data_IF_850567128928
#
_entry.id   IF_850567128928
#
_cell.length_a   1.000
_cell.length_b   1.000
_cell.length_c   1.000
_cell.angle_alpha   90.00
_cell.angle_beta   90.00
_cell.angle_gamma   90.00
#
_symmetry.space_group_name_H-M   'P 1'
#
loop_
_entity.id
_entity.type
_entity.pdbx_description
1 polymer ?
#
# COMPACT_ATOMS: atom_id res chain seq x y z
N UNK A 1 -28.69 35.39 64.15
CA UNK A 1 -29.65 33.69 64.29
C UNK A 1 -30.85 34.21 63.50
N UNK A 2 -31.33 33.36 62.08
CA UNK A 2 -31.42 32.45 61.86
C UNK A 2 -31.39 32.28 60.62
N UNK A 3 -29.91 31.41 59.85
CA UNK A 3 -30.02 30.48 58.36
C UNK A 3 -31.21 29.67 58.58
N UNK A 4 -32.30 30.16 57.88
CA UNK A 4 -33.35 28.74 57.70
C UNK A 4 -32.96 28.46 56.29
N UNK A 5 -32.40 26.92 56.35
CA UNK A 5 -32.19 25.63 55.65
C UNK A 5 -33.40 25.74 54.93
N UNK A 6 -33.04 25.58 53.70
CA UNK A 6 -33.69 25.26 52.77
C UNK A 6 -33.29 23.90 52.18
N UNK A 7 -33.62 22.63 53.01
CA UNK A 7 -33.65 21.39 52.89
C UNK A 7 -34.31 21.17 51.67
N UNK A 8 -33.72 20.93 50.28
CA UNK A 8 -34.47 20.18 49.18
C UNK A 8 -34.74 18.91 49.75
N UNK A 9 -35.94 18.37 49.77
CA UNK A 9 -36.78 17.19 49.96
C UNK A 9 -36.47 16.33 48.74
N UNK A 10 -35.42 15.71 48.50
CA UNK A 10 -35.46 14.67 47.43
C UNK A 10 -36.52 13.85 47.22
N UNK A 11 -37.33 13.96 46.85
CA UNK A 11 -38.27 12.71 46.56
C UNK A 11 -37.79 11.25 46.43
N UNK A 12 -38.57 10.46 46.61
CA UNK A 12 -37.67 9.12 46.33
C UNK A 12 -37.76 8.46 45.14
N UNK A 13 -39.02 9.16 44.36
CA UNK A 13 -39.31 8.87 42.66
C UNK A 13 -38.41 9.30 42.12
N UNK A 14 -36.88 9.84 41.87
CA UNK A 14 -35.88 10.09 41.09
C UNK A 14 -34.51 9.51 41.40
N UNK A 15 -34.81 8.27 42.21
CA UNK A 15 -33.49 7.68 42.09
C UNK A 15 -33.87 6.43 40.95
N UNK A 16 -33.70 7.17 39.60
CA UNK A 16 -33.10 6.04 38.11
C UNK A 16 -31.90 5.28 39.18
N UNK A 17 -32.22 3.96 39.36
CA UNK A 17 -30.94 3.38 39.70
C UNK A 17 -29.99 3.19 38.40
N UNK A 18 -29.39 4.15 38.05
CA UNK A 18 -27.85 3.79 37.19
C UNK A 18 -27.29 3.03 37.90
N UNK A 19 -27.75 1.63 36.40
CA UNK A 19 -26.71 0.74 36.43
C UNK A 19 -26.10 1.24 35.70
N UNK A 20 -24.65 1.74 36.85
CA UNK A 20 -23.46 1.31 36.43
C UNK A 20 -23.18 0.41 35.40
N UNK A 21 -22.97 0.15 34.25
CA UNK A 21 -22.22 -1.00 33.50
C UNK A 21 -21.16 -1.03 33.85
N UNK A 22 -20.70 -1.38 35.07
CA UNK A 22 -19.47 -1.94 35.79
C UNK A 22 -19.29 -3.17 34.49
N UNK A 23 -18.55 -2.72 33.79
CA UNK A 23 -17.32 -3.75 32.60
C UNK A 23 -16.77 -4.14 33.72
N UNK A 24 -16.96 -5.57 34.33
CA UNK A 24 -16.81 -6.28 35.46
C UNK A 24 -16.00 -6.91 34.06
N UNK A 25 -14.41 -6.30 33.65
CA UNK A 25 -13.76 -7.08 32.90
C UNK A 25 -13.27 -8.29 33.72
N UNK A 26 -13.19 -9.23 33.80
CA UNK A 26 -12.95 -10.91 34.31
C UNK A 26 -11.54 -10.48 34.13
N UNK A 27 -10.66 -10.25 35.10
CA UNK A 27 -9.37 -10.23 34.80
C UNK A 27 -8.78 -11.92 34.83
N UNK A 28 -8.62 -11.95 33.41
CA UNK A 28 -7.41 -12.68 33.20
C UNK A 28 -6.60 -13.01 33.61
N UNK A 29 -5.53 -13.30 34.50
CA UNK A 29 -4.69 -13.83 35.44
C UNK A 29 -3.70 -14.37 34.53
N UNK A 30 -3.94 -15.21 33.10
CA UNK A 30 -3.41 -16.07 32.57
C UNK A 30 -2.71 -15.16 31.68
N UNK A 31 -1.86 -15.21 31.29
CA UNK A 31 -0.52 -14.82 30.77
C UNK A 31 -0.56 -15.71 29.30
N UNK A 32 -0.66 -14.92 28.16
CA UNK A 32 -0.10 -15.86 27.13
C UNK A 32 1.32 -16.19 27.00
N UNK A 33 2.25 -17.39 25.96
CA UNK A 33 2.82 -18.05 26.93
C UNK A 33 4.25 -16.77 26.00
N UNK A 34 4.04 -15.72 25.45
CA UNK A 34 4.46 -14.23 24.74
C UNK A 34 4.46 -13.51 25.95
N UNK A 35 3.29 -13.62 26.82
CA UNK A 35 3.85 -12.64 28.22
C UNK A 35 4.46 -13.27 29.22
N UNK A 36 4.16 -14.63 29.41
CA UNK A 36 5.13 -15.00 31.02
C UNK A 36 6.24 -15.32 30.10
N UNK A 37 7.08 -15.55 29.08
CA UNK A 37 8.15 -15.08 28.68
C UNK A 37 8.88 -13.21 28.86
N UNK A 38 8.12 -12.72 27.97
CA UNK A 38 8.38 -11.09 27.94
C UNK A 38 8.69 -10.68 29.96
N UNK A 39 7.40 -11.14 30.61
CA UNK A 39 7.65 -10.87 32.09
C UNK A 39 8.93 -11.60 32.68
N UNK A 40 9.00 -12.80 32.24
CA UNK A 40 10.67 -13.36 33.05
C UNK A 40 11.68 -12.79 32.57
N UNK A 41 11.40 -11.84 31.36
CA UNK A 41 12.86 -11.74 30.72
C UNK A 41 13.06 -10.09 31.47
N UNK A 42 11.97 -9.66 31.66
CA UNK A 42 12.09 -8.33 32.25
C UNK A 42 12.42 -8.63 33.42
N UNK A 43 12.39 -9.36 34.44
CA UNK A 43 12.74 -9.36 35.56
C UNK A 43 14.03 -10.31 35.39
N UNK A 44 14.94 -10.88 34.73
CA UNK A 44 15.81 -11.38 34.52
C UNK A 44 16.72 -9.30 34.37
N UNK A 45 16.41 -8.64 33.70
CA UNK A 45 17.10 -7.92 32.63
C UNK A 45 17.30 -6.55 34.38
N UNK A 46 16.21 -6.76 35.02
CA UNK A 46 15.65 -5.85 36.16
C UNK A 46 16.83 -6.47 37.56
N UNK A 47 17.05 -7.50 37.55
CA UNK A 47 17.94 -8.78 38.67
C UNK A 47 19.49 -7.54 38.41
N UNK A 48 19.74 -7.98 36.72
CA UNK A 48 21.07 -7.45 36.08
C UNK A 48 21.35 -6.09 35.90
N UNK A 49 20.22 -5.38 37.12
CA UNK A 49 20.47 -3.72 36.54
C UNK A 49 20.47 -2.95 35.15
N UNK A 50 20.13 -3.42 34.43
CA UNK A 50 20.02 -2.72 33.22
C UNK A 50 18.57 -2.22 32.89
N UNK A 51 18.61 -1.20 32.62
CA UNK A 51 17.54 -0.47 31.95
C UNK A 51 16.27 -1.22 31.15
N UNK A 52 15.10 -1.43 31.95
CA UNK A 52 14.07 -1.62 31.25
C UNK A 52 13.51 -1.51 29.86
N UNK A 53 13.70 -0.25 29.68
CA UNK A 53 13.06 0.15 28.60
C UNK A 53 14.26 2.09 28.39
N UNK A 54 13.86 2.12 27.54
CA UNK A 54 14.91 4.06 26.73
C UNK A 54 13.94 5.07 28.01
N UNK A 55 14.70 6.02 28.87
CA UNK A 55 14.06 7.05 29.26
C UNK A 55 13.54 7.81 27.83
N UNK A 56 11.80 8.03 28.02
CA UNK A 56 11.44 9.16 27.40
C UNK A 56 12.28 10.33 27.08
N UNK A 57 13.10 10.74 27.72
CA UNK A 57 14.31 11.98 27.10
C UNK A 57 15.78 11.34 26.31
N UNK A 58 15.35 10.53 25.56
CA UNK A 58 16.20 9.56 24.39
C UNK A 58 15.47 9.89 23.14
N UNK A 59 13.89 9.85 22.99
CA UNK A 59 13.26 9.85 21.86
C UNK A 59 13.29 11.26 21.88
N UNK A 60 13.71 11.60 20.42
CA UNK A 60 13.54 12.96 19.63
C UNK A 60 11.52 13.45 19.86
N UNK A 61 11.03 13.91 19.84
CA UNK A 61 10.05 14.65 20.17
C UNK A 61 9.27 14.69 18.51
N UNK A 62 8.69 13.89 18.07
CA UNK A 62 7.86 13.91 16.23
C UNK A 62 6.63 14.14 16.64
N UNK A 63 5.93 15.09 16.07
CA UNK A 63 4.52 16.05 16.32
C UNK A 63 3.75 14.51 16.20
N UNK A 64 3.84 13.28 15.65
CA UNK A 64 2.76 12.70 15.35
C UNK A 64 2.66 11.79 16.74
N UNK A 65 4.06 11.57 17.66
CA UNK A 65 3.57 10.66 18.76
C UNK A 65 2.88 11.59 19.90
N UNK A 66 3.27 12.55 19.52
CA UNK A 66 2.97 14.10 20.79
C UNK A 66 1.36 14.43 20.81
N UNK A 67 0.82 13.82 19.34
CA UNK A 67 -0.53 14.38 19.05
C UNK A 67 -1.04 13.21 19.53
N UNK A 68 -0.22 11.59 19.21
CA UNK A 68 -1.40 10.46 19.59
C UNK A 68 -1.16 10.40 20.81
N UNK A 69 -0.57 10.41 22.04
CA UNK A 69 -0.30 11.09 23.35
C UNK A 69 -1.70 12.11 24.07
N UNK A 70 -1.34 13.10 23.25
CA UNK A 70 -1.94 14.73 23.89
C UNK A 70 -3.73 14.09 23.40
N UNK A 71 -4.12 12.90 22.33
CA UNK A 71 -5.58 12.58 22.18
C UNK A 71 -5.85 11.27 23.14
N UNK A 72 -4.73 10.43 23.76
CA UNK A 72 -4.80 10.11 24.51
C UNK A 72 -5.56 10.13 25.96
N UNK A 73 -4.50 11.20 26.12
CA UNK A 73 -5.09 12.18 27.81
C UNK A 73 -6.11 13.10 27.17
N UNK A 74 -6.60 13.53 26.52
CA UNK A 74 -7.82 14.36 26.25
C UNK A 74 -8.98 13.30 26.58
N UNK A 75 -8.63 12.13 25.93
CA UNK A 75 -9.73 11.11 25.43
C UNK A 75 -10.08 10.77 27.08
N UNK A 76 -9.36 10.19 28.10
CA UNK A 76 -9.36 10.18 28.95
C UNK A 76 -9.58 11.52 30.10
N UNK A 77 -9.65 12.53 29.71
CA UNK A 77 -10.26 13.62 30.87
C UNK A 77 -11.84 13.46 30.50
N UNK A 78 -11.84 13.39 28.96
CA UNK A 78 -13.63 13.23 28.25
C UNK A 78 -13.91 12.67 29.16
N UNK A 79 -13.98 11.21 29.24
CA UNK A 79 -14.33 9.64 29.53
C UNK A 79 -14.88 10.62 31.07
N UNK A 80 -14.08 10.79 31.80
CA UNK A 80 -14.12 11.22 33.25
C UNK A 80 -15.20 12.12 33.87
N UNK A 81 -15.72 12.93 32.70
CA UNK A 81 -16.49 14.18 32.36
C UNK A 81 -18.03 13.47 31.96
N UNK A 82 -18.21 12.56 32.49
CA UNK A 82 -19.59 11.88 32.25
C UNK A 82 -20.83 12.72 33.09
N UNK A 83 -21.60 14.27 32.20
CA UNK A 83 -22.42 14.27 32.96
C UNK A 83 -23.66 13.69 33.13
N UNK A 84 -23.82 12.19 32.47
CA UNK A 84 -24.67 11.08 32.74
C UNK A 84 -25.20 10.94 34.15
N UNK A 85 -24.49 11.46 35.20
CA UNK A 85 -24.58 11.38 36.85
C UNK A 85 -25.46 12.28 37.44
N UNK A 86 -25.70 13.59 36.83
CA UNK A 86 -25.94 15.02 37.47
C UNK A 86 -27.66 14.32 37.80
N UNK A 87 -28.30 14.32 39.00
CA UNK A 87 -29.86 14.67 39.21
C UNK A 87 -30.51 15.16 37.98
N UNK A 88 -29.54 16.18 37.24
CA UNK A 88 -30.69 17.07 37.02
C UNK A 88 -30.81 17.04 35.34
N UNK A 89 -31.75 17.42 34.43
CA UNK A 89 -31.77 17.59 33.19
C UNK A 89 -30.95 18.53 32.64
N UNK A 90 -30.71 18.68 31.38
CA UNK A 90 -29.82 19.86 30.91
C UNK A 90 -30.25 21.04 30.84
N UNK A 91 -31.38 21.13 30.95
CA UNK A 91 -31.75 22.45 30.92
C UNK A 91 -31.73 23.02 32.52
N UNK A 92 -31.98 22.10 33.28
CA UNK A 92 -32.03 22.71 34.51
C UNK A 92 -30.68 22.72 35.09
N UNK A 93 -29.92 21.97 34.30
CA UNK A 93 -28.29 22.47 34.64
C UNK A 93 -27.92 23.31 34.47
N UNK A 94 -28.19 24.31 33.39
CA UNK A 94 -27.68 25.56 32.22
C UNK A 94 -28.16 26.37 33.20
N UNK A 95 -29.28 26.29 33.65
CA UNK A 95 -30.26 27.40 34.70
C UNK A 95 -29.64 27.69 35.82
N UNK A 96 -29.23 26.32 36.47
CA UNK A 96 -28.19 26.57 37.98
C UNK A 96 -27.32 27.45 37.58
N UNK A 97 -26.00 26.97 36.63
CA UNK A 97 -25.39 27.64 36.58
C UNK A 97 -25.25 29.33 36.14
N UNK A 98 -26.53 29.43 35.49
CA UNK A 98 -26.85 31.40 35.04
C UNK A 98 -27.42 31.81 36.44
N UNK A 99 -27.97 30.93 37.11
CA UNK A 99 -27.97 31.76 38.95
C UNK A 99 -26.65 32.09 39.30
N UNK A 100 -25.44 31.75 39.22
CA UNK A 100 -24.39 31.78 40.25
C UNK A 100 -24.15 33.06 39.29
N UNK A 101 -24.43 33.75 38.46
CA UNK A 101 -23.96 35.42 37.82
C UNK A 101 -22.43 35.26 37.59
N UNK A 102 -21.83 33.90 37.32
CA UNK A 102 -20.38 33.80 36.32
C UNK A 102 -20.08 35.18 35.59
N UNK A 103 -19.05 35.63 35.37
CA UNK A 103 -18.68 36.56 34.71
C UNK A 103 -18.51 35.51 33.11
N UNK A 104 -18.84 36.09 32.13
CA UNK A 104 -18.73 35.91 30.43
C UNK A 104 -17.22 35.52 30.73
N UNK A 105 -15.91 36.20 31.02
CA UNK A 105 -14.88 35.20 30.94
C UNK A 105 -14.57 34.09 31.01
N UNK A 106 -15.09 34.32 32.54
CA UNK A 106 -15.17 32.35 33.00
C UNK A 106 -15.92 31.32 32.19
N UNK A 107 -16.80 31.28 32.21
CA UNK A 107 -18.38 31.18 31.44
C UNK A 107 -17.48 30.22 29.76
N UNK A 108 -16.90 31.49 29.22
CA UNK A 108 -16.24 31.06 28.26
C UNK A 108 -14.89 30.41 28.08
N UNK A 109 -14.02 30.71 28.97
CA UNK A 109 -13.39 29.59 29.20
C UNK A 109 -13.56 27.90 29.83
N UNK A 110 -14.55 27.76 30.63
CA UNK A 110 -15.65 26.82 30.44
C UNK A 110 -16.17 25.88 29.41
N UNK A 111 -16.51 26.80 28.49
CA UNK A 111 -17.05 26.20 27.34
C UNK A 111 -16.23 25.66 26.43
N UNK A 112 -14.70 26.59 26.73
CA UNK A 112 -13.00 26.33 25.96
C UNK A 112 -13.06 24.68 26.24
N UNK A 113 -13.04 24.92 27.17
CA UNK A 113 -12.29 23.76 28.16
C UNK A 113 -13.16 21.85 27.85
N UNK A 114 -14.72 22.53 27.62
CA UNK A 114 -15.30 21.58 27.07
C UNK A 114 -15.69 21.20 25.71
N UNK A 115 -15.20 22.69 24.84
CA UNK A 115 -15.41 22.28 23.22
C UNK A 115 -14.04 21.78 23.04
N UNK A 116 -12.81 22.04 23.45
CA UNK A 116 -11.45 21.96 22.84
C UNK A 116 -11.14 20.47 22.60
N UNK A 117 -11.70 19.07 23.43
CA UNK A 117 -11.22 18.09 23.32
C UNK A 117 -12.01 17.39 22.27
N UNK A 118 -13.62 18.02 22.12
CA UNK A 118 -14.06 17.01 21.05
C UNK A 118 -13.55 17.37 19.61
N UNK A 119 -13.61 18.96 19.70
CA UNK A 119 -13.18 19.54 18.20
C UNK A 119 -11.66 18.88 17.82
N UNK A 120 -10.70 18.81 18.98
CA UNK A 120 -9.61 18.52 18.98
C UNK A 120 -9.84 16.50 18.43
N UNK A 121 -10.33 15.85 18.74
CA UNK A 121 -10.97 14.50 18.33
C UNK A 121 -10.93 14.73 17.19
N UNK A 122 -11.85 15.25 16.57
CA UNK A 122 -12.72 15.18 15.39
C UNK A 122 -11.48 15.53 14.26
N UNK A 123 -11.21 16.61 14.27
CA UNK A 123 -10.11 17.26 13.77
C UNK A 123 -8.82 16.13 13.77
N UNK A 124 -8.12 15.32 14.47
CA UNK A 124 -7.75 14.13 14.13
C UNK A 124 -7.85 12.91 13.53
N UNK A 125 -9.66 12.52 14.08
CA UNK A 125 -10.47 11.81 13.57
C UNK A 125 -9.66 12.43 11.77
N UNK A 126 -10.03 13.42 11.04
CA UNK A 126 -10.18 13.92 10.01
C UNK A 126 -8.64 13.65 9.36
N UNK A 127 -7.53 14.00 10.22
CA UNK A 127 -6.06 14.29 10.05
C UNK A 127 -6.15 12.43 9.97
N UNK A 128 -6.28 11.34 10.47
CA UNK A 128 -6.21 9.94 10.13
C UNK A 128 -6.67 9.42 9.28
N UNK A 129 -8.14 10.42 8.86
CA UNK A 129 -8.35 9.41 7.49
C UNK A 129 -7.79 10.30 6.10
N UNK A 130 -7.15 11.42 6.37
CA UNK A 130 -6.06 12.06 5.60
C UNK A 130 -5.16 11.49 5.31
N UNK A 131 -4.43 11.12 6.59
CA UNK A 131 -3.13 9.78 6.42
C UNK A 131 -3.20 8.33 5.57
N UNK A 132 -4.55 7.71 6.03
CA UNK A 132 -4.91 6.62 5.33
C UNK A 132 -5.29 6.64 3.80
N UNK A 133 -5.75 7.72 3.45
CA UNK A 133 -6.18 7.99 1.92
C UNK A 133 -4.40 8.50 1.42
N UNK A 134 -3.62 8.93 2.40
CA UNK A 134 -2.63 9.81 1.13
C UNK A 134 -1.53 8.47 1.53
N UNK A 135 -1.59 7.00 2.41
CA UNK A 135 -0.77 5.67 2.51
C UNK A 135 -1.21 5.21 1.09
N UNK A 136 -2.12 5.29 0.63
CA UNK A 136 -2.45 4.77 -0.88
C UNK A 136 -1.93 5.11 -2.16
N UNK A 137 -0.91 6.24 -1.95
CA UNK A 137 -0.46 7.04 -3.08
C UNK A 137 1.24 6.59 -2.92
N UNK A 138 1.59 6.06 -2.09
CA UNK A 138 3.14 5.66 -1.70
C UNK A 138 3.50 4.19 -3.04
N UNK A 139 3.02 3.88 -3.14
CA UNK A 139 3.32 2.80 -4.55
C UNK A 139 2.84 3.37 -5.82
N UNK A 140 3.97 4.66 -6.11
CA UNK A 140 4.28 5.43 -7.49
C UNK A 140 4.58 4.95 -8.91
N UNK A 141 5.48 3.24 -8.25
CA UNK A 141 6.20 2.48 -9.57
C UNK A 141 5.13 1.88 -10.64
N UNK A 142 3.87 1.61 -10.01
CA UNK A 142 2.57 1.43 -10.48
C UNK A 142 2.08 2.23 -11.20
N UNK A 143 2.04 3.65 -11.30
CA UNK A 143 1.00 4.45 -11.59
C UNK A 143 2.41 5.08 -13.17
N UNK A 144 3.67 5.23 -12.62
CA UNK A 144 4.71 5.49 -13.57
C UNK A 144 4.53 4.48 -14.68
N UNK A 145 4.62 3.46 -14.16
CA UNK A 145 4.51 2.16 -15.39
C UNK A 145 3.43 1.94 -16.12
N UNK A 146 2.01 2.46 -15.64
CA UNK A 146 0.95 2.56 -16.55
C UNK A 146 1.48 3.56 -17.72
N UNK A 147 1.75 4.53 -17.30
CA UNK A 147 1.64 6.12 -17.87
C UNK A 147 2.45 5.51 -18.60
N UNK A 148 3.78 5.01 -18.85
CA UNK A 148 4.43 4.90 -19.44
C UNK A 148 4.04 3.53 -20.48
N UNK A 149 3.19 2.70 -20.16
CA UNK A 149 2.72 1.37 -20.88
C UNK A 149 1.87 1.97 -22.13
N UNK A 150 1.45 3.06 -21.71
CA UNK A 150 0.17 3.48 -22.58
C UNK A 150 0.47 4.28 -23.15
N UNK A 151 1.88 4.74 -22.87
CA UNK A 151 2.64 5.53 -23.74
C UNK A 151 3.00 5.14 -25.30
N UNK A 152 3.66 3.84 -24.98
CA UNK A 152 4.06 2.50 -25.80
C UNK A 152 3.08 2.28 -26.89
N UNK A 153 1.78 2.66 -26.52
CA UNK A 153 0.99 2.43 -27.28
C UNK A 153 0.39 3.63 -28.18
N UNK A 154 1.27 4.81 -28.21
CA UNK A 154 0.97 6.17 -29.03
C UNK A 154 -0.76 6.79 -28.24
N UNK A 155 -0.52 6.75 -27.10
CA UNK A 155 -1.55 7.26 -26.66
C UNK A 155 -1.23 8.18 -24.66
N UNK A 156 -1.32 9.20 -24.55
CA UNK A 156 -1.32 9.65 -23.25
C UNK A 156 -1.98 9.78 -22.77
N UNK A 157 -1.84 8.98 -21.46
CA UNK A 157 -2.68 9.24 -19.71
C UNK A 157 -3.16 10.55 -19.04
N UNK A 158 -3.52 11.56 -19.78
CA UNK A 158 -3.65 12.70 -19.71
C UNK A 158 -4.12 12.56 -17.86
N UNK A 159 -4.68 11.99 -17.51
CA UNK A 159 -5.20 11.52 -15.46
C UNK A 159 -4.51 11.31 -14.99
N UNK A 160 -2.89 11.22 -15.28
CA UNK A 160 -2.08 10.46 -14.49
C UNK A 160 -1.80 10.94 -13.25
N UNK A 161 -1.76 10.47 -12.04
CA UNK A 161 -1.14 11.52 -11.32
C UNK A 161 -0.25 11.51 -10.96
N UNK A 162 0.33 12.78 -10.37
CA UNK A 162 1.45 13.60 -10.56
C UNK A 162 2.13 12.33 -9.24
N UNK A 163 3.88 12.22 -9.81
CA UNK A 163 4.72 11.94 -8.77
C UNK A 163 5.14 12.77 -7.85
N UNK A 164 5.38 12.74 -6.49
CA UNK A 164 5.53 13.57 -5.71
C UNK A 164 7.39 13.99 -5.75
N UNK A 165 8.13 13.14 -6.11
CA UNK A 165 9.15 13.18 -6.05
C UNK A 165 9.96 13.33 -7.79
N UNK A 166 8.87 13.25 -8.81
CA UNK A 166 9.05 12.72 -10.02
C UNK A 166 9.83 11.62 -10.23
N UNK A 167 10.12 11.39 -11.73
CA UNK A 167 10.56 9.90 -11.80
C UNK A 167 11.66 9.49 -11.13
N UNK A 168 12.11 8.52 -10.62
CA UNK A 168 13.26 7.94 -10.04
C UNK A 168 13.88 6.73 -10.52
N UNK A 169 15.60 6.79 -10.68
CA UNK A 169 16.18 5.20 -10.99
C UNK A 169 15.17 4.52 -10.77
N UNK A 170 14.58 4.02 -9.46
CA UNK A 170 13.75 2.43 -9.33
C UNK A 170 12.60 1.95 -10.58
N UNK A 171 12.25 3.86 -10.96
CA UNK A 171 10.85 3.79 -11.88
C UNK A 171 11.24 3.44 -12.89
N UNK A 172 12.57 3.65 -13.57
CA UNK A 172 13.37 3.72 -15.06
C UNK A 172 13.62 2.35 -15.15
N UNK A 173 14.29 1.71 -14.00
CA UNK A 173 14.42 -0.29 -13.36
C UNK A 173 13.25 -0.55 -14.10
N UNK A 174 12.52 -0.56 -12.91
CA UNK A 174 11.20 -1.42 -13.17
C UNK A 174 10.47 -1.31 -14.73
N UNK A 175 10.38 -0.40 -14.98
CA UNK A 175 9.96 -0.28 -16.76
C UNK A 175 10.26 -1.20 -17.31
N UNK A 176 11.61 -0.90 -17.23
CA UNK A 176 12.67 -2.12 -18.04
C UNK A 176 12.60 -3.55 -17.81
N UNK A 177 12.78 -3.77 -16.70
CA UNK A 177 12.34 -5.75 -16.16
C UNK A 177 10.84 -5.59 -16.17
N UNK A 178 10.30 -4.87 -16.13
CA UNK A 178 8.16 -5.18 -15.96
C UNK A 178 8.18 -5.17 -18.02
N UNK A 179 8.68 -4.59 -18.39
CA UNK A 179 8.40 -5.03 -20.01
C UNK A 179 9.22 -6.13 -20.24
N UNK A 180 10.35 -6.71 -20.11
CA UNK A 180 10.82 -8.14 -20.43
C UNK A 180 10.49 -9.05 -20.03
N UNK A 181 9.45 -8.84 -19.00
CA UNK A 181 9.04 -9.82 -18.86
C UNK A 181 7.73 -10.12 -19.19
N UNK A 182 7.05 -8.41 -19.82
CA UNK A 182 5.60 -8.70 -21.00
C UNK A 182 6.41 -9.70 -21.58
N UNK A 183 6.92 -9.25 -22.51
CA UNK A 183 7.64 -9.82 -23.72
C UNK A 183 8.22 -11.77 -23.38
N UNK A 184 8.38 -11.71 -22.44
CA UNK A 184 8.68 -12.97 -21.80
C UNK A 184 7.12 -14.02 -21.98
N UNK A 185 6.42 -13.18 -21.20
CA UNK A 185 5.09 -14.14 -20.74
C UNK A 185 3.73 -13.19 -21.26
N UNK A 186 4.00 -13.09 -22.74
CA UNK A 186 3.09 -12.27 -23.45
C UNK A 186 2.00 -13.19 -23.62
N UNK A 187 1.95 -14.37 -23.91
CA UNK A 187 0.54 -15.56 -24.28
C UNK A 187 0.06 -15.15 -23.09
N UNK A 188 0.42 -15.47 -21.46
CA UNK A 188 -0.31 -15.97 -20.12
C UNK A 188 -0.73 -14.91 -19.68
N UNK A 189 -0.17 -13.41 -20.46
CA UNK A 189 -0.26 -12.39 -19.85
C UNK A 189 -1.95 -11.77 -20.53
N UNK A 190 -2.19 -12.40 -21.62
CA UNK A 190 -2.99 -12.02 -22.18
C UNK A 190 -3.74 -12.82 -22.04
N UNK A 191 -4.04 -13.80 -21.80
CA UNK A 191 -5.28 -14.68 -21.28
C UNK A 191 -5.79 -14.35 -20.33
N UNK A 192 -4.89 -14.36 -19.28
CA UNK A 192 -5.29 -13.43 -17.53
C UNK A 192 -6.32 -12.08 -17.98
N UNK A 193 -5.94 -11.16 -19.08
CA UNK A 193 -6.03 -10.06 -19.31
C UNK A 193 -7.40 -10.19 -20.13
N UNK A 194 -8.10 -11.03 -20.59
CA UNK A 194 -9.37 -11.62 -21.64
C UNK A 194 -9.92 -12.10 -20.21
N UNK A 195 -9.55 -12.88 -19.58
CA UNK A 195 -10.72 -13.07 -18.53
C UNK A 195 -10.75 -12.31 -17.59
N UNK A 196 -10.04 -11.19 -17.22
CA UNK A 196 -10.08 -10.32 -16.09
C UNK A 196 -11.28 -9.31 -16.57
N UNK A 197 -10.84 -9.25 -18.31
CA UNK A 197 -12.39 -8.25 -18.75
C UNK A 197 -13.22 -8.85 -19.62
N UNK A 198 -13.27 -10.34 -18.77
CA UNK A 198 -14.68 -10.65 -19.70
C UNK A 198 -16.43 -10.30 -18.97
N UNK A 199 -16.22 -9.28 -18.19
CA UNK A 199 -16.71 -9.05 -17.47
C UNK A 199 -17.02 -7.33 -17.26
N UNK A 200 -18.56 -6.85 -17.23
CA UNK A 200 -18.42 -5.64 -17.82
C UNK A 200 -17.93 -4.62 -16.45
N UNK A 201 -17.97 -5.07 -14.90
CA UNK A 201 -17.34 -4.65 -14.37
C UNK A 201 -15.95 -4.80 -13.01
N UNK A 202 -15.04 -4.18 -13.01
CA UNK A 202 -13.63 -4.14 -12.58
C UNK A 202 -13.58 -4.10 -11.15
N UNK A 203 -14.03 -5.34 -10.39
CA UNK A 203 -14.24 -4.98 -8.91
C UNK A 203 -12.49 -5.67 -8.58
N UNK A 204 -12.44 -5.70 -6.98
CA UNK A 204 -11.34 -5.75 -6.31
C UNK A 204 -11.42 -7.15 -6.51
N UNK A 205 -11.78 -7.68 -5.82
CA UNK A 205 -12.78 -9.03 -5.76
C UNK A 205 -12.18 -10.10 -6.61
N UNK A 206 -12.51 -9.67 -7.68
CA UNK A 206 -12.10 -10.56 -9.30
C UNK A 206 -10.85 -10.05 -9.53
N UNK A 207 -10.48 -8.79 -9.25
CA UNK A 207 -9.01 -8.35 -9.51
C UNK A 207 -7.95 -9.18 -8.85
N UNK A 208 -8.49 -9.85 -7.70
CA UNK A 208 -7.60 -10.55 -6.73
C UNK A 208 -6.94 -12.04 -6.80
N UNK A 209 -8.73 -12.49 -7.54
CA UNK A 209 -8.88 -13.81 -7.64
C UNK A 209 -7.72 -14.05 -9.05
N UNK A 210 -7.58 -13.26 -9.87
CA UNK A 210 -7.00 -13.23 -11.06
C UNK A 210 -5.44 -12.87 -10.44
N UNK A 211 -4.80 -12.17 -9.85
CA UNK A 211 -3.88 -12.00 -8.98
C UNK A 211 -2.87 -12.59 -8.39
N UNK A 212 -4.52 -13.75 -7.44
CA UNK A 212 -3.39 -14.53 -6.86
C UNK A 212 -3.20 -15.76 -7.56
N UNK A 213 -3.40 -16.23 -8.82
CA UNK A 213 -2.82 -16.61 -9.39
C UNK A 213 -1.45 -16.86 -10.47
N UNK A 214 -1.16 -15.48 -9.61
CA UNK A 214 0.29 -15.02 -10.79
C UNK A 214 1.54 -15.35 -10.11
N UNK A 215 2.55 -16.18 -10.42
CA UNK A 215 3.72 -16.41 -10.08
C UNK A 215 3.61 -17.28 -8.41
N UNK A 216 2.92 -17.89 -8.46
CA UNK A 216 2.94 -18.92 -7.16
C UNK A 216 4.39 -20.08 -7.59
N UNK A 217 5.66 -19.84 -7.00
CA UNK A 217 6.02 -21.14 -6.86
C UNK A 217 5.72 -22.09 -6.25
N UNK A 218 5.90 -23.21 -5.79
CA UNK A 218 5.15 -24.04 -4.73
C UNK A 218 5.97 -24.04 -3.41
N UNK A 219 7.11 -22.91 -3.49
CA UNK A 219 7.41 -23.00 -2.05
C UNK A 219 7.61 -21.46 -1.30
N UNK A 220 6.68 -20.87 -2.21
CA UNK A 220 6.38 -19.15 -1.22
C UNK A 220 5.15 -19.49 -0.90
N UNK A 221 5.32 -18.68 0.48
CA UNK A 221 4.28 -18.53 1.43
C UNK A 221 2.58 -17.72 0.74
N UNK A 222 1.54 -18.56 0.95
CA UNK A 222 0.53 -17.49 0.25
C UNK A 222 0.62 -16.25 -0.02
N UNK A 223 0.68 -15.44 1.08
CA UNK A 223 0.93 -13.60 1.08
C UNK A 223 2.59 -13.61 0.82
N UNK A 224 2.98 -14.31 0.23
CA UNK A 224 4.67 -13.77 -0.25
C UNK A 224 4.83 -12.90 -1.75
N UNK A 225 5.50 -11.88 -1.77
CA UNK A 225 5.58 -10.60 -2.75
C UNK A 225 7.01 -10.30 -2.74
N UNK A 226 7.37 -11.69 -3.71
CA UNK A 226 8.95 -12.15 -4.69
C UNK A 226 8.77 -11.11 -5.37
N UNK A 227 10.33 -10.18 -5.82
CA UNK A 227 10.94 -9.70 -6.81
C UNK A 227 9.91 -9.96 -8.01
N UNK A 228 9.75 -11.34 -8.79
CA UNK A 228 9.39 -12.04 -9.63
C UNK A 228 7.34 -12.04 -9.94
N UNK A 229 7.04 -12.02 -8.41
CA UNK A 229 5.72 -11.87 -8.23
C UNK A 229 5.25 -10.21 -8.47
N UNK A 230 5.85 -9.41 -8.01
CA UNK A 230 6.30 -8.43 -7.70
C UNK A 230 6.47 -7.39 -9.51
N UNK A 231 7.23 -8.06 -10.15
CA UNK A 231 7.39 -7.66 -11.59
C UNK A 231 6.00 -7.86 -12.38
N UNK A 232 6.13 -8.86 -12.36
CA UNK A 232 4.49 -9.64 -13.07
C UNK A 232 3.24 -9.15 -13.09
N UNK A 233 2.78 -8.78 -11.58
CA UNK A 233 1.93 -7.72 -11.29
C UNK A 233 1.99 -6.50 -11.87
N UNK A 234 3.15 -5.80 -11.60
CA UNK A 234 3.43 -3.94 -12.24
C UNK A 234 3.04 -4.41 -13.98
N UNK A 235 3.97 -5.51 -14.42
CA UNK A 235 3.87 -5.72 -16.26
C UNK A 235 2.46 -5.71 -16.46
N UNK A 236 1.19 -6.63 -15.93
CA UNK A 236 0.07 -7.41 -16.27
C UNK A 236 -0.66 -6.17 -15.82
N UNK A 237 -0.50 -5.04 -14.89
CA UNK A 237 -1.30 -4.06 -14.59
C UNK A 237 -1.10 -2.82 -15.80
N UNK A 238 -0.14 -2.83 -16.33
CA UNK A 238 0.29 -1.97 -17.47
C UNK A 238 -0.27 -2.60 -18.56
N UNK A 239 -0.30 -3.54 -18.88
CA UNK A 239 -0.55 -4.66 -20.06
C UNK A 239 -2.24 -4.36 -20.18
N UNK A 240 -3.13 -4.60 -18.97
CA UNK A 240 -4.64 -4.54 -18.75
C UNK A 240 -4.95 -2.46 -18.96
N UNK A 241 -4.27 -1.85 -18.46
CA UNK A 241 -4.52 -0.71 -18.32
C UNK A 241 -4.25 0.16 -19.87
N UNK A 242 -3.35 -0.51 -20.38
CA UNK A 242 -3.25 -0.12 -22.18
C UNK A 242 -4.20 -0.45 -22.66
N UNK A 243 -4.66 -1.74 -22.63
CA UNK A 243 -6.03 -2.07 -23.28
C UNK A 243 -7.55 -1.37 -22.94
N UNK A 244 -7.88 -1.31 -21.44
CA UNK A 244 -8.61 -0.36 -21.28
C UNK A 244 -9.06 0.95 -21.85
N UNK A 245 -7.39 1.81 -21.71
CA UNK A 245 -7.71 2.70 -22.47
C UNK A 245 -8.06 3.21 -23.95
N UNK A 246 -7.27 1.89 -24.68
CA UNK A 246 -7.91 1.64 -25.91
C UNK A 246 -9.17 1.19 -26.04
N UNK A 247 -9.74 1.03 -25.20
CA UNK A 247 -11.32 1.39 -25.47
C UNK A 247 -12.20 1.94 -24.45
N UNK A 248 -11.45 3.11 -24.44
CA UNK A 248 -11.63 4.48 -23.20
C UNK A 248 -12.28 4.73 -22.48
N UNK A 249 -11.88 3.03 -21.59
CA UNK A 249 -12.27 3.18 -20.26
C UNK A 249 -11.32 3.85 -19.18
N UNK A 250 -11.36 5.06 -19.32
CA UNK A 250 -10.55 5.60 -18.32
C UNK A 250 -10.57 5.50 -17.04
N UNK A 251 -11.83 5.25 -16.19
CA UNK A 251 -12.02 5.27 -14.87
C UNK A 251 -11.40 3.62 -14.44
N UNK A 252 -11.94 3.03 -15.33
CA UNK A 252 -11.14 1.31 -14.83
C UNK A 252 -9.93 1.74 -14.86
N UNK A 253 -9.03 2.37 -15.45
CA UNK A 253 -7.36 2.34 -15.62
C UNK A 253 -7.36 3.16 -14.34
N UNK A 254 -7.61 4.07 -13.53
CA UNK A 254 -7.61 4.57 -12.45
C UNK A 254 -7.84 3.29 -11.22
N UNK A 255 -8.73 2.32 -11.51
CA UNK A 255 -9.07 1.41 -10.62
C UNK A 255 -8.19 0.91 -10.35
N UNK A 256 -8.12 0.42 -11.53
CA UNK A 256 -6.74 -0.91 -11.74
C UNK A 256 -5.67 -0.32 -11.20
N UNK A 257 -4.90 0.95 -11.18
CA UNK A 257 -3.69 1.45 -10.26
C UNK A 257 -3.99 1.20 -9.59
N UNK A 258 -5.11 1.62 -8.71
CA UNK A 258 -5.59 1.33 -7.49
C UNK A 258 -5.21 0.42 -6.98
N UNK A 259 -5.89 -0.70 -7.35
CA UNK A 259 -6.14 -2.37 -7.21
C UNK A 259 -4.89 -2.82 -7.11
N UNK A 260 -4.23 -2.75 -7.68
CA UNK A 260 -2.42 -2.35 -8.14
C UNK A 260 -1.59 -2.46 -7.05
N UNK A 261 -2.04 -1.55 -6.67
CA UNK A 261 -0.90 -0.34 -6.00
C UNK A 261 -1.62 -0.65 -4.40
N UNK A 262 -2.57 -1.60 -4.26
CA UNK A 262 -2.98 -1.34 -2.93
C UNK A 262 -2.57 -3.24 -2.52
N UNK A 263 -2.55 -4.11 -3.71
CA UNK A 263 -2.31 -5.08 -3.31
C UNK A 263 -0.88 -5.54 -3.13
N UNK A 264 0.00 -4.87 -4.10
CA UNK A 264 1.35 -4.68 -3.43
C UNK A 264 1.80 -4.25 -2.44
N UNK A 265 0.97 -3.25 -2.05
CA UNK A 265 1.97 -2.31 -0.75
C UNK A 265 1.63 -3.57 0.58
N UNK A 266 0.21 -4.05 0.00
CA UNK A 266 -0.36 -4.65 1.60
C UNK A 266 0.90 -5.79 1.59
N UNK A 267 1.33 -6.65 0.73
CA UNK A 267 1.76 -7.49 0.24
C UNK A 267 3.45 -7.38 0.86
N UNK A 268 3.89 -6.40 0.09
CA UNK A 268 5.61 -5.94 0.54
C UNK A 268 5.66 -5.51 1.92
N UNK A 269 4.76 -5.24 2.67
CA UNK A 269 4.39 -4.55 4.41
C UNK A 269 4.24 -5.34 5.30
N UNK A 270 3.96 -6.85 4.63
CA UNK A 270 3.65 -8.12 5.51
C UNK A 270 5.17 -8.94 5.24
N UNK A 271 5.38 -8.77 4.76
CA UNK A 271 6.71 -10.19 3.81
C UNK A 271 8.59 -9.67 3.44
N UNK A 272 8.29 -8.33 2.78
CA UNK A 272 9.83 -8.11 3.14
C UNK A 272 10.52 -8.01 3.79
N UNK A 273 9.84 -7.49 5.04
CA UNK A 273 10.83 -7.66 6.24
C UNK A 273 11.68 -9.02 6.56
N UNK A 274 10.20 -10.23 6.61
CA UNK A 274 10.54 -11.29 7.12
C UNK A 274 12.03 -12.09 6.13
N UNK A 275 11.80 -11.43 4.39
CA UNK A 275 12.39 -11.97 3.59
C UNK A 275 13.30 -11.44 3.23
N UNK A 276 14.61 -10.58 4.00
CA UNK A 276 14.80 -9.97 3.72
C UNK A 276 15.07 -9.44 2.15
N UNK A 277 13.97 -8.64 1.99
CA UNK A 277 14.00 -8.06 0.59
C UNK A 277 13.68 -6.70 0.90
N UNK A 278 14.66 -5.80 -0.42
CA UNK A 278 14.71 -4.57 0.23
C UNK A 278 14.87 -4.11 -1.57
N UNK A 279 14.03 -2.55 -1.82
CA UNK A 279 14.22 -1.98 -3.25
C UNK A 279 15.68 -1.73 -3.84
N UNK A 280 16.87 -1.72 -2.85
CA UNK A 280 18.02 -1.74 -2.72
C UNK A 280 18.54 -3.07 -3.30
N UNK A 281 18.43 -4.03 -3.00
CA UNK A 281 18.57 -5.51 -3.11
C UNK A 281 18.13 -6.00 -4.78
N UNK A 282 16.62 -5.37 -5.20
CA UNK A 282 15.93 -5.53 -6.31
C UNK A 282 16.40 -4.97 -7.13
N UNK A 283 16.74 -3.48 -7.07
CA UNK A 283 17.84 -3.11 -8.21
C UNK A 283 19.38 -3.70 -8.51
N UNK A 284 20.06 -4.21 -8.08
CA UNK A 284 21.01 -4.94 -7.71
C UNK A 284 20.61 -6.06 -9.26
N UNK A 285 19.45 -7.22 -8.61
CA UNK A 285 19.01 -8.18 -9.47
C UNK A 285 18.52 -7.52 -10.44
N UNK A 286 18.03 -6.44 -10.80
CA UNK A 286 17.11 -5.51 -12.03
C UNK A 286 18.36 -5.25 -13.05
N UNK A 287 19.22 -5.06 -12.58
CA UNK A 287 20.37 -4.84 -13.25
C UNK A 287 21.07 -5.49 -13.94
N UNK A 288 21.11 -6.87 -13.50
CA UNK A 288 22.01 -8.29 -13.87
C UNK A 288 20.92 -8.90 -14.99
N UNK A 289 19.30 -8.72 -14.71
CA UNK A 289 18.37 -9.40 -15.45
C UNK A 289 18.75 -8.77 -16.74
N UNK A 290 18.35 -7.53 -17.05
CA UNK A 290 18.86 -6.27 -18.15
C UNK A 290 20.24 -6.86 -18.52
N UNK A 291 21.18 -6.90 -17.77
CA UNK A 291 22.06 -7.15 -18.80
C UNK A 291 22.18 -8.75 -19.63
N UNK A 292 21.57 -9.88 -18.83
CA UNK A 292 21.54 -11.06 -19.32
C UNK A 292 20.24 -11.10 -20.99
N UNK A 293 19.40 -10.05 -20.56
CA UNK A 293 18.52 -10.13 -21.47
C UNK A 293 19.01 -9.07 -22.62
N UNK A 294 20.12 -8.54 -22.63
CA UNK A 294 20.79 -7.98 -23.34
C UNK A 294 21.82 -8.76 -24.14
N UNK A 295 22.74 -9.23 -23.57
CA UNK A 295 23.64 -10.46 -24.20
C UNK A 295 23.03 -11.60 -25.21
N UNK A 296 21.63 -11.52 -24.25
CA UNK A 296 20.95 -13.00 -24.81
C UNK A 296 20.46 -12.25 -26.32
N UNK A 297 19.49 -11.14 -26.43
CA UNK A 297 19.43 -10.40 -27.93
C UNK A 297 20.52 -10.21 -28.53
N UNK A 298 21.60 -9.87 -28.39
CA UNK A 298 22.70 -9.59 -29.07
C UNK A 298 22.99 -11.04 -29.61
N UNK A 299 23.60 -11.98 -28.90
CA UNK A 299 23.88 -13.49 -29.29
C UNK A 299 22.59 -14.06 -30.15
N UNK A 300 21.28 -13.37 -30.26
CA UNK A 300 20.21 -14.38 -30.74
C UNK A 300 20.40 -13.45 -32.54
N UNK A 301 20.67 -11.60 -32.36
CA UNK A 301 20.92 -11.46 -33.51
C UNK A 301 22.45 -11.66 -34.20
N UNK A 302 23.50 -12.12 -33.81
CA UNK A 302 24.83 -12.45 -34.48
C UNK A 302 24.40 -13.92 -35.05
N UNK A 303 23.73 -15.34 -34.04
CA UNK A 303 23.13 -16.07 -35.03
C UNK A 303 22.40 -15.80 -36.06
N UNK A 304 21.49 -14.92 -36.32
CA UNK A 304 20.73 -14.52 -37.47
C UNK A 304 21.21 -14.18 -38.34
N UNK A 305 21.92 -13.38 -37.84
CA UNK A 305 22.75 -12.75 -39.22
C UNK A 305 23.94 -13.75 -39.94
N UNK A 306 24.74 -14.45 -38.75
CA UNK A 306 25.31 -16.08 -39.53
C UNK A 306 24.64 -16.65 -40.16
N UNK A 307 23.41 -16.72 -39.68
CA UNK A 307 22.76 -18.03 -40.65
C UNK A 307 22.26 -17.27 -42.19
N UNK A 308 22.00 -16.18 -42.17
CA UNK A 308 21.60 -14.90 -43.22
C UNK A 308 23.01 -15.16 -43.94
N UNK A 309 24.21 -14.87 -43.42
CA UNK A 309 25.30 -14.79 -44.31
C UNK A 309 25.62 -16.07 -44.69
N UNK A 310 25.54 -17.34 -44.25
CA UNK A 310 25.34 -19.03 -44.62
C UNK A 310 24.15 -19.07 -45.97
N UNK A 311 23.37 -18.86 -45.75
CA UNK A 311 22.11 -19.13 -46.69
C UNK A 311 22.73 -18.07 -47.91
N UNK A 312 23.00 -17.00 -48.12
CA UNK A 312 23.80 -16.44 -48.80
C UNK A 312 24.55 -16.62 -50.12
N UNK A 313 25.79 -17.25 -49.08
CA UNK A 313 26.87 -17.75 -49.33
C UNK A 313 27.06 -19.44 -50.04
N UNK A 314 25.84 -20.38 -49.68
CA UNK A 314 25.29 -21.57 -50.04
C UNK A 314 24.62 -21.06 -51.67
N UNK A 315 23.98 -19.82 -51.49
CA UNK A 315 23.10 -19.55 -52.38
C UNK A 315 23.86 -18.81 -53.90
N UNK A 316 25.16 -18.46 -53.47
CA UNK A 316 26.32 -17.63 -54.49
C UNK A 316 27.10 -19.03 -54.80
N UNK A 317 27.12 -19.95 -54.01
CA UNK A 317 28.21 -20.82 -54.61
C UNK A 317 27.19 -21.92 -55.74
N UNK A 318 26.35 -21.82 -55.25
CA UNK A 318 25.03 -22.61 -56.11
C UNK A 318 24.29 -22.23 -57.41
N UNK A 319 24.91 -20.70 -57.66
CA UNK A 319 24.82 -20.39 -58.90
C UNK A 319 26.06 -19.91 -60.03
N UNK A 320 27.21 -20.34 -58.86
CA UNK A 320 28.51 -19.92 -59.88
C UNK A 320 28.81 -21.93 -60.14
N UNK A 321 28.67 -22.68 -59.11
CA UNK A 321 28.17 -24.12 -59.80
C UNK A 321 27.24 -24.30 -61.39
N UNK A 322 26.12 -24.10 -61.21
CA UNK A 322 25.07 -23.94 -62.19
C UNK A 322 25.63 -23.42 -63.46
N UNK A 323 26.44 -22.09 -63.44
CA UNK A 323 27.17 -21.29 -64.50
C UNK A 323 28.41 -21.96 -64.78
N UNK A 324 29.14 -22.62 -63.92
CA UNK A 324 30.05 -23.41 -64.43
C UNK A 324 29.89 -24.47 -65.27
N UNK A 325 29.07 -25.57 -64.69
CA UNK A 325 28.12 -26.55 -65.62
C UNK A 325 27.63 -26.16 -66.77
N UNK A 326 26.91 -25.36 -66.88
CA UNK A 326 26.21 -24.75 -68.15
C UNK A 326 27.67 -24.30 -69.19
N UNK A 327 28.42 -23.29 -68.67
CA UNK A 327 29.60 -22.97 -69.62
C UNK A 327 30.46 -24.02 -70.41
N UNK A 328 30.70 -25.09 -69.36
CA UNK A 328 31.57 -26.00 -69.87
C UNK A 328 30.57 -27.16 -70.56
N UNK A 329 29.24 -27.43 -70.62
CA UNK A 329 28.44 -28.00 -71.48
C UNK A 329 28.13 -27.02 -73.15
N UNK A 330 28.55 -25.89 -72.84
CA UNK A 330 28.17 -25.06 -74.03
C UNK A 330 29.72 -25.29 -74.87
N UNK A 331 30.83 -25.12 -74.10
CA UNK A 331 32.14 -24.74 -74.59
C UNK A 331 32.54 -26.87 -75.25
N UNK A 332 31.92 -27.84 -75.01
CA UNK A 332 32.06 -28.96 -74.80
C UNK A 332 31.44 -29.47 -76.23
N UNK A 333 29.80 -28.90 -76.65
CA UNK A 333 28.80 -29.03 -77.88
C UNK A 333 29.24 -28.06 -78.90
N UNK A 334 30.57 -27.37 -78.74
CA UNK A 334 30.74 -26.21 -80.16
C UNK A 334 31.74 -26.60 -80.77
N UNK A 335 32.21 -28.16 -80.70
CA UNK A 335 33.01 -28.69 -82.17
C UNK A 335 32.40 -29.50 -82.65
#
# INVERSE_FOLDING_TARGET
MLMSRILCRVTPRQVMTSRLIASTLVRRDVKTPIQEWGWAYLQRQKALGRPISPHLTVYQPQLTWMVSGFHRVTGCAMAGIGFALLPFNFTQFVEYIRSWNIPPIITSAFKFVIAFPIIFHTLNGIRFIGFDLAKGVENTKQVDYIAWRIKQGRSEWFEQPELPFGTQPEHEMMRRVAYIFECRHRTELNEFADELLENENLSFSRYCEIVDEFGRTADEMENGMSYGRLVGLISFGGLVAARLYSHNLRREVQQLATYTAKFIDKRIRLTWVEDERSWKNFMTIAADIIRRDVAQREAAERRRSSRRWSLIGIGAAALVGVGAIIGTRVLLGAK
#
